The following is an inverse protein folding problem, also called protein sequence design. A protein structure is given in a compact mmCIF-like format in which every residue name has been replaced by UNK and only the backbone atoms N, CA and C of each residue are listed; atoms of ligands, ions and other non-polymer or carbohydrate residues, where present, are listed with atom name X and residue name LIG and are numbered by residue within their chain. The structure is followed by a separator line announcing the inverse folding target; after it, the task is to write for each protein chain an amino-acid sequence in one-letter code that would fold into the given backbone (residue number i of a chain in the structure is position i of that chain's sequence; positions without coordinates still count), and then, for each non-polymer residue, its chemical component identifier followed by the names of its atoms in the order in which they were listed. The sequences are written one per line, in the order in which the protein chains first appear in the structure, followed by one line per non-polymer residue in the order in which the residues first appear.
data_IF_137455170252
#
_entry.id   IF_137455170252
#
_cell.length_a   1.000
_cell.length_b   1.000
_cell.length_c   1.000
_cell.angle_alpha   90.00
_cell.angle_beta   90.00
_cell.angle_gamma   90.00
#
_symmetry.space_group_name_H-M   'P 1'
#
loop_
_entity.id
_entity.type
_entity.pdbx_description
1 polymer ?
#
# COMPACT_ATOMS: atom_id res chain seq x y z
N UNK A 1 21.05 3.02 -8.20
CA UNK A 1 19.27 3.63 -8.49
C UNK A 1 19.91 5.18 -8.06
N UNK A 2 19.92 5.69 -9.48
CA UNK A 2 19.67 7.30 -9.01
C UNK A 2 18.32 7.48 -8.83
N UNK A 3 17.61 7.81 -8.13
CA UNK A 3 16.33 7.95 -8.29
C UNK A 3 16.36 9.20 -7.16
N UNK A 4 15.28 10.46 -7.61
CA UNK A 4 15.14 11.74 -6.59
C UNK A 4 13.46 11.08 -6.41
N UNK A 5 13.57 11.74 -5.01
CA UNK A 5 12.15 12.08 -3.98
C UNK A 5 11.27 13.21 -4.95
N UNK A 6 10.08 12.82 -5.60
CA UNK A 6 9.18 13.88 -6.21
C UNK A 6 8.62 14.10 -5.64
N UNK A 7 7.23 13.20 -4.80
CA UNK A 7 6.31 13.46 -3.89
C UNK A 7 6.16 12.67 -2.99
N UNK A 8 5.94 13.17 -1.89
CA UNK A 8 5.31 11.93 -0.81
C UNK A 8 4.12 12.10 -0.95
N UNK A 9 2.77 11.47 -1.16
CA UNK A 9 1.39 11.60 -1.26
C UNK A 9 0.78 10.54 -0.38
N UNK A 10 1.67 10.40 0.99
CA UNK A 10 0.81 9.63 1.70
C UNK A 10 0.11 10.23 3.15
N UNK A 11 -1.23 9.88 3.68
CA UNK A 11 -2.17 10.42 4.20
C UNK A 11 -2.21 9.23 5.09
N UNK A 12 -2.44 9.41 6.64
CA UNK A 12 -2.29 9.06 7.59
C UNK A 12 -4.27 8.68 7.65
N UNK A 13 -4.19 7.57 7.86
CA UNK A 13 -5.98 6.90 8.30
C UNK A 13 -6.37 7.05 6.91
N UNK A 14 -5.69 7.24 5.76
CA UNK A 14 -6.61 6.85 4.35
C UNK A 14 -6.40 5.73 4.51
N UNK A 15 -7.84 5.00 3.37
CA UNK A 15 -8.08 3.57 2.64
C UNK A 15 -7.72 3.92 1.47
N UNK A 16 -7.66 2.82 0.31
CA UNK A 16 -7.84 2.95 -0.76
C UNK A 16 -9.12 2.85 -1.47
N UNK A 17 -10.40 2.08 -0.72
CA UNK A 17 -11.77 2.30 -0.60
C UNK A 17 -12.18 3.84 0.01
N UNK A 18 -13.87 3.37 -0.21
CA UNK A 18 -14.21 5.00 0.14
C UNK A 18 -14.56 6.54 -1.09
N UNK A 19 -15.58 7.19 -0.51
CA UNK A 19 -15.37 8.17 -1.67
C UNK A 19 -15.29 9.27 -0.87
N UNK A 20 -13.95 9.21 -0.59
CA UNK A 20 -13.10 10.60 0.62
C UNK A 20 -11.78 11.61 -0.33
N UNK A 21 -12.06 12.41 -0.15
CA UNK A 21 -10.71 13.08 -1.23
C UNK A 21 -9.75 12.38 -0.59
N UNK A 22 -9.32 11.76 0.11
CA UNK A 22 -8.12 11.19 1.13
C UNK A 22 -8.30 9.52 0.42
N UNK A 23 -9.05 9.32 0.05
CA UNK A 23 -8.71 7.88 -0.50
C UNK A 23 -8.21 7.43 -1.66
N UNK A 24 -6.93 6.80 -1.24
CA UNK A 24 -5.90 6.27 -2.40
C UNK A 24 -6.49 6.24 -4.01
N UNK A 25 -7.49 5.89 -3.97
CA UNK A 25 -8.30 5.91 -5.49
C UNK A 25 -9.10 7.15 -5.90
N UNK A 26 -8.80 8.46 -4.85
CA UNK A 26 -9.52 9.45 -5.57
C UNK A 26 -8.91 9.94 -6.84
N UNK A 27 -9.20 10.62 -7.62
CA UNK A 27 -8.86 11.25 -8.67
C UNK A 27 -7.84 12.49 -8.24
N UNK A 28 -8.20 12.90 -7.07
CA UNK A 28 -7.41 14.22 -6.81
C UNK A 28 -6.17 13.94 -6.71
N UNK A 29 -5.94 13.33 -5.55
CA UNK A 29 -4.84 12.32 -4.90
C UNK A 29 -3.83 11.69 -6.24
N UNK A 30 -4.23 11.08 -7.14
CA UNK A 30 -3.58 10.61 -8.47
C UNK A 30 -3.10 11.81 -9.13
N UNK A 31 -4.07 12.75 -9.25
CA UNK A 31 -3.42 14.03 -9.50
C UNK A 31 -2.43 15.06 -9.48
N UNK A 32 -2.17 14.86 -8.11
CA UNK A 32 -1.15 15.40 -7.06
C UNK A 32 -0.55 15.01 -7.29
N UNK A 33 0.13 13.39 -7.62
CA UNK A 33 1.58 12.75 -8.19
C UNK A 33 2.43 13.14 -9.49
N UNK A 34 1.65 14.61 -9.73
CA UNK A 34 2.32 15.11 -10.95
C UNK A 34 2.84 16.86 -10.54
N UNK A 35 2.43 17.19 -9.42
CA UNK A 35 2.32 18.40 -9.09
C UNK A 35 3.77 18.71 -8.92
N UNK A 36 4.89 18.00 -9.25
CA UNK A 36 6.17 18.10 -9.08
C UNK A 36 6.82 17.35 -10.24
N UNK A 37 6.36 17.63 -11.10
CA UNK A 37 6.72 16.59 -12.45
C UNK A 37 6.20 15.51 -12.89
N UNK A 38 6.23 14.92 -13.97
CA UNK A 38 5.70 13.69 -14.31
C UNK A 38 6.47 12.48 -13.89
N UNK A 39 5.71 11.28 -12.89
CA UNK A 39 6.87 10.54 -12.09
C UNK A 39 7.00 9.37 -12.73
N UNK A 40 8.10 8.83 -12.93
CA UNK A 40 8.80 7.79 -13.35
C UNK A 40 8.11 6.47 -13.20
N UNK A 41 8.16 6.32 -11.69
CA UNK A 41 8.15 5.34 -10.51
C UNK A 41 7.14 5.64 -9.67
N UNK A 42 5.97 4.93 -9.52
CA UNK A 42 4.76 5.00 -8.44
C UNK A 42 5.02 4.09 -7.70
N UNK A 43 5.32 4.11 -6.28
CA UNK A 43 5.27 3.21 -5.37
C UNK A 43 4.03 3.03 -4.34
N UNK A 44 3.58 1.95 -4.84
CA UNK A 44 2.16 2.02 -3.60
C UNK A 44 1.91 1.28 -2.47
N UNK A 45 1.65 1.43 -1.24
CA UNK A 45 1.81 1.03 -0.35
C UNK A 45 0.41 1.54 0.60
N UNK A 46 -0.78 0.82 0.14
CA UNK A 46 -1.97 0.99 0.85
C UNK A 46 -2.96 -0.06 0.63
N UNK A 47 -3.78 -0.05 1.61
CA UNK A 47 -4.68 -1.07 1.82
C UNK A 47 -5.13 -1.55 3.38
N UNK A 48 -3.80 -1.23 4.43
CA UNK A 48 -3.73 -1.89 5.82
C UNK A 48 -4.68 -0.55 6.99
N UNK A 49 -5.39 0.29 6.41
CA UNK A 49 -6.42 0.88 7.07
C UNK A 49 -7.59 0.13 6.12
N UNK A 50 -7.91 -0.24 4.97
CA UNK A 50 -9.53 -1.07 4.52
C UNK A 50 -9.34 -2.57 5.25
N UNK A 51 -7.74 -2.91 5.45
CA UNK A 51 -7.59 -4.53 6.96
C UNK A 51 -8.21 -3.72 7.89
N UNK A 52 -7.78 -2.67 8.63
CA UNK A 52 -7.68 -2.35 9.87
C UNK A 52 -9.50 -1.87 10.37
N UNK A 53 -10.25 -1.53 9.26
CA UNK A 53 -11.80 -0.88 9.60
C UNK A 53 -12.42 -2.02 9.04
N UNK A 54 -12.03 -3.12 8.84
CA UNK A 54 -13.07 -4.31 8.10
C UNK A 54 -13.97 -3.97 7.03
N UNK A 55 -12.82 -2.99 6.10
CA UNK A 55 -13.80 -2.96 4.53
C UNK A 55 -13.90 -4.38 4.06
N UNK A 56 -15.25 -4.53 3.40
CA UNK A 56 -15.73 -5.59 2.85
C UNK A 56 -14.35 -6.26 1.78
N UNK A 57 -13.84 -7.67 1.68
CA UNK A 57 -13.01 -7.78 0.59
C UNK A 57 -13.63 -6.97 -1.02
N UNK A 58 -14.47 -7.74 -1.52
CA UNK A 58 -14.95 -7.00 -2.61
C UNK A 58 -15.00 -5.40 -3.33
N UNK A 59 -15.35 -5.10 -2.08
CA UNK A 59 -15.00 -3.59 -1.60
C UNK A 59 -13.46 -2.67 -2.19
N UNK A 60 -12.86 -3.85 -1.08
CA UNK A 60 -10.94 -3.66 -1.41
C UNK A 60 -10.87 -3.64 -3.00
N UNK A 61 -11.30 -4.60 -3.24
CA UNK A 61 -11.05 -5.21 -4.47
C UNK A 61 -11.19 -3.94 -5.84
N UNK A 62 -12.23 -3.56 -5.52
CA UNK A 62 -13.24 -3.17 -7.04
C UNK A 62 -12.53 -1.47 -6.92
N UNK A 63 -12.49 -1.12 -5.00
CA UNK A 63 -11.18 0.18 -5.24
C UNK A 63 -10.02 0.45 -5.29
N UNK A 64 -9.12 -0.55 -5.24
CA UNK A 64 -7.91 -1.31 -5.84
C UNK A 64 -7.79 -1.24 -7.06
N UNK A 65 -8.58 -1.82 -7.93
CA UNK A 65 -8.91 -1.92 -9.56
C UNK A 65 -8.91 -0.42 -9.71
N UNK A 66 -9.75 0.28 -9.36
CA UNK A 66 -10.34 1.92 -9.57
C UNK A 66 -9.18 2.72 -9.72
N UNK A 67 -7.93 2.64 -8.75
CA UNK A 67 -6.70 3.28 -8.34
C UNK A 67 -6.29 2.92 -8.96
N UNK A 68 -5.57 1.03 -9.54
CA UNK A 68 -4.76 1.18 -10.44
C UNK A 68 -4.91 1.40 -11.89
N UNK A 69 -6.22 1.38 -12.48
CA UNK A 69 -6.61 2.08 -13.49
C UNK A 69 -6.63 3.19 -14.02
N UNK A 70 -7.10 4.48 -12.22
CA UNK A 70 -6.76 5.39 -12.93
C UNK A 70 -4.98 6.13 -12.79
N UNK A 71 -4.43 5.56 -12.07
CA UNK A 71 -2.82 5.41 -11.84
C UNK A 71 -2.59 5.46 -13.47
N UNK A 72 -2.50 4.27 -13.91
CA UNK A 72 -2.27 3.44 -15.73
C UNK A 72 -2.43 4.47 -16.77
N UNK A 73 -3.75 5.53 -16.38
CA UNK A 73 -4.73 6.43 -17.60
C UNK A 73 -4.01 7.57 -17.18
N UNK A 74 -3.50 8.24 -15.75
CA UNK A 74 -2.90 9.23 -15.86
C UNK A 74 -1.32 9.48 -15.55
N UNK A 75 -0.67 8.43 -15.80
CA UNK A 75 1.04 8.23 -15.69
C UNK A 75 0.90 6.98 -16.98
N UNK A 76 0.97 7.14 -17.77
CA UNK A 76 0.66 5.91 -18.93
C UNK A 76 2.67 5.50 -18.67
N UNK A 77 3.30 5.97 -18.69
CA UNK A 77 4.86 5.65 -18.79
C UNK A 77 5.58 5.74 -17.54
N UNK A 78 4.82 5.49 -16.36
CA UNK A 78 5.34 5.43 -15.30
C UNK A 78 5.16 3.62 -14.86
N UNK A 79 6.18 3.58 -13.92
CA UNK A 79 6.67 2.17 -13.57
C UNK A 79 5.31 1.82 -12.29
N UNK A 80 4.48 1.37 -12.13
CA UNK A 80 3.92 1.05 -10.88
C UNK A 80 4.08 0.04 -10.23
N UNK A 81 4.55 0.32 -8.91
CA UNK A 81 4.72 -0.91 -7.81
C UNK A 81 3.99 -0.70 -6.78
N UNK A 82 3.26 -2.38 -6.77
CA UNK A 82 2.04 -2.13 -5.66
C UNK A 82 2.79 -3.33 -4.25
N UNK A 83 2.97 -2.90 -3.02
CA UNK A 83 3.19 -3.58 -2.10
C UNK A 83 2.18 -4.93 -1.39
N UNK A 84 2.16 -6.02 -1.36
CA UNK A 84 1.39 -6.57 0.15
C UNK A 84 1.50 -6.06 1.44
N UNK A 85 0.78 -6.42 1.94
CA UNK A 85 1.02 -6.12 3.53
C UNK A 85 0.84 -6.87 4.53
N UNK A 86 2.66 -6.59 4.71
CA UNK A 86 3.17 -7.21 5.36
C UNK A 86 2.96 -7.47 7.03
N UNK A 87 3.17 -8.58 7.78
CA UNK A 87 2.73 -8.35 9.37
C UNK A 87 3.83 -7.23 10.20
N UNK A 88 3.07 -6.90 11.09
CA UNK A 88 3.69 -6.22 12.42
C UNK A 88 3.81 -7.18 12.98
N UNK A 89 5.09 -6.83 13.68
CA UNK A 89 5.17 -7.11 15.61
C UNK A 89 4.01 -6.68 16.34
N UNK A 90 3.13 -7.73 16.61
CA UNK A 90 2.44 -7.40 18.44
C UNK A 90 3.62 -6.67 19.18
N UNK A 91 3.34 -5.28 19.53
CA UNK A 91 4.32 -5.06 21.04
C UNK A 91 3.12 -5.76 22.30
N UNK A 92 4.40 -5.55 22.90
CA UNK A 92 4.18 -6.41 24.44
C UNK A 92 2.94 -4.44 24.86
N UNK A 93 1.87 -5.66 24.98
CA UNK A 93 0.46 -4.33 25.42
C UNK A 93 -0.44 -4.56 24.23
N UNK A 94 -1.68 -3.32 24.60
CA UNK A 94 -2.87 -3.84 23.44
C UNK A 94 -3.21 -3.78 22.43
N UNK A 95 -3.13 -4.07 21.54
CA UNK A 95 -3.63 -3.94 20.26
C UNK A 95 -4.57 -2.58 19.70
N UNK A 96 -4.63 -2.00 19.13
CA UNK A 96 -5.48 -0.68 19.01
C UNK A 96 -6.46 -1.62 17.57
N UNK A 97 -6.22 -2.39 16.67
CA UNK A 97 -6.21 -2.58 15.30
C UNK A 97 -7.13 -3.79 14.88
N UNK A 98 -8.44 -3.93 14.20
CA UNK A 98 -9.08 -5.03 13.34
C UNK A 98 -9.99 -5.63 14.85
N UNK A 99 -10.62 -4.73 15.11
CA UNK A 99 -11.39 -5.03 16.94
C UNK A 99 -12.18 -6.53 16.71
N UNK A 100 -12.32 -6.82 15.45
CA UNK A 100 -13.10 -8.14 15.51
C UNK A 100 -11.93 -9.38 15.07
N UNK A 101 -10.67 -9.06 14.70
CA UNK A 101 -10.28 -9.80 14.17
C UNK A 101 -10.99 -11.00 13.25
N UNK A 102 -11.60 -11.01 12.57
CA UNK A 102 -12.50 -11.66 11.72
C UNK A 102 -12.47 -11.98 10.01
N UNK A 103 -11.27 -10.72 9.78
CA UNK A 103 -10.56 -10.64 8.11
C UNK A 103 -8.97 -10.78 8.25
N UNK A 104 -8.96 -11.61 7.54
CA UNK A 104 -7.32 -11.82 7.68
C UNK A 104 -6.39 -10.59 6.56
N UNK A 105 -5.89 -10.09 7.09
CA UNK A 105 -4.52 -9.18 6.51
C UNK A 105 -4.61 -9.69 4.93
N UNK A 106 -3.82 -11.42 5.38
CA UNK A 106 -3.66 -11.97 3.79
C UNK A 106 -4.52 -11.91 3.02
N UNK A 107 -6.09 -11.80 3.03
CA UNK A 107 -7.08 -11.63 1.98
C UNK A 107 -6.72 -10.80 1.25
N UNK A 108 -6.06 -9.55 1.74
CA UNK A 108 -6.27 -8.45 1.17
C UNK A 108 -4.62 -8.09 0.40
N UNK A 109 -4.07 -8.81 1.09
CA UNK A 109 -2.53 -9.44 -0.12
C UNK A 109 -2.88 -10.03 -1.01
N UNK A 110 -3.84 -10.86 -0.78
CA UNK A 110 -3.76 -12.05 -2.18
C UNK A 110 -5.00 -11.34 -3.74
N UNK A 111 -6.05 -10.12 -2.95
CA UNK A 111 -7.01 -9.08 -3.48
C UNK A 111 -5.66 -8.54 -4.24
N UNK A 112 -4.41 -7.48 -3.41
CA UNK A 112 -3.22 -7.01 -4.38
C UNK A 112 -2.62 -7.63 -5.16
N UNK A 113 -2.40 -8.78 -4.91
CA UNK A 113 -1.59 -9.62 -5.88
C UNK A 113 -2.36 -10.07 -7.19
N UNK A 114 -3.65 -10.34 -7.05
CA UNK A 114 -4.64 -10.35 -8.31
C UNK A 114 -5.22 -9.09 -8.84
N UNK A 115 -4.78 -7.98 -8.01
CA UNK A 115 -5.38 -6.61 -8.42
C UNK A 115 -4.11 -6.59 -9.63
N UNK A 116 -2.65 -6.45 -9.43
CA UNK A 116 -1.90 -6.49 -9.72
C UNK A 116 -1.20 -7.15 -10.87
N UNK A 117 -1.55 -8.56 -11.03
CA UNK A 117 -1.56 -9.31 -12.24
C UNK A 117 -2.83 -8.63 -13.10
N UNK A 118 -3.64 -8.67 -12.86
CA UNK A 118 -4.70 -8.13 -13.62
C UNK A 118 -4.92 -6.89 -14.64
N UNK A 119 -4.11 -5.88 -13.58
CA UNK A 119 -3.95 -4.87 -14.07
C UNK A 119 -2.22 -3.88 -14.87
N UNK A 120 -1.57 -5.65 -15.27
CA UNK A 120 0.08 -5.80 -15.51
C UNK A 120 0.83 -4.76 -14.56
N UNK A 121 0.76 -4.77 -13.70
CA UNK A 121 1.71 -3.63 -13.31
C UNK A 121 2.45 -4.41 -12.14
N UNK A 122 3.68 -3.59 -11.42
CA UNK A 122 4.68 -4.59 -10.86
C UNK A 122 4.51 -4.92 -9.34
N UNK A 123 4.70 -5.92 -9.08
CA UNK A 123 3.80 -6.76 -7.15
C UNK A 123 5.61 -6.62 -6.74
N UNK A 124 5.71 -5.85 -5.17
CA UNK A 124 6.73 -5.80 -4.39
C UNK A 124 5.44 -6.84 -3.61
N UNK A 125 6.28 -7.90 -3.54
CA UNK A 125 5.43 -8.98 -2.34
C UNK A 125 6.21 -9.04 -1.07
N UNK A 126 5.83 -8.36 -0.53
CA UNK A 126 6.65 -8.09 0.75
C UNK A 126 6.00 -9.08 2.25
N UNK A 127 5.06 -9.38 1.77
CA UNK A 127 4.46 -10.87 2.61
C UNK A 127 5.26 -12.00 2.33
N UNK A 128 5.47 -11.98 1.48
CA UNK A 128 6.05 -13.60 1.07
C UNK A 128 7.79 -13.91 2.26
N UNK A 129 8.27 -12.81 2.66
CA UNK A 129 9.31 -12.99 3.65
C UNK A 129 9.20 -13.18 4.68
N UNK A 130 7.58 -13.46 4.79
CA UNK A 130 7.36 -14.31 6.73
C UNK A 130 8.24 -13.28 7.40
N UNK A 131 8.40 -11.99 7.41
CA UNK A 131 9.31 -11.01 8.38
C UNK A 131 8.24 -10.23 9.14
N UNK A 132 8.34 -10.22 10.54
CA UNK A 132 7.13 -9.26 11.65
C UNK A 132 8.08 -8.12 11.27
N UNK A 133 7.97 -6.89 10.82
CA UNK A 133 8.61 -5.99 11.34
C UNK A 133 8.23 -4.87 12.47
N UNK A 134 9.05 -4.27 13.39
CA UNK A 134 8.88 -3.58 14.47
C UNK A 134 7.71 -2.47 14.48
N UNK A 135 6.88 -2.44 15.52
CA UNK A 135 5.89 -1.11 15.70
C UNK A 135 5.52 -0.76 16.85
N UNK A 136 4.88 0.43 16.92
CA UNK A 136 4.74 0.98 18.16
C UNK A 136 3.26 0.66 18.46
N UNK A 137 2.59 0.09 17.83
CA UNK A 137 0.97 -0.08 18.24
C UNK A 137 0.10 -1.57 17.27
N UNK A 138 1.37 -2.34 16.73
CA UNK A 138 0.79 -3.91 16.00
C UNK A 138 0.71 -3.71 14.57
N UNK A 139 0.63 -2.13 14.29
CA UNK A 139 0.31 -2.07 12.94
C UNK A 139 1.29 -0.97 12.27
N UNK A 140 1.47 0.30 13.17
CA UNK A 140 2.42 1.44 12.47
C UNK A 140 4.06 1.04 12.95
N UNK A 141 5.14 0.87 11.79
CA UNK A 141 6.36 0.67 12.13
C UNK A 141 6.92 1.66 12.74
N UNK A 142 7.42 1.38 13.66
CA UNK A 142 8.19 2.38 14.49
C UNK A 142 9.64 2.59 13.51
N UNK A 143 11.02 3.45 13.92
CA UNK A 143 12.20 3.58 13.33
C UNK A 143 12.54 2.59 12.56
N UNK A 144 13.10 1.16 13.22
CA UNK A 144 13.42 0.02 12.74
C UNK A 144 12.47 -0.49 12.11
N UNK A 145 11.33 -0.82 12.42
CA UNK A 145 10.18 -1.16 11.01
C UNK A 145 10.43 -0.78 9.87
N UNK A 146 10.21 0.60 9.42
CA UNK A 146 10.59 1.36 8.69
C UNK A 146 11.65 1.23 7.69
N UNK A 147 12.58 1.24 8.53
CA UNK A 147 13.93 0.67 7.86
C UNK A 147 13.99 -0.73 7.29
N UNK A 148 13.57 -1.88 7.95
CA UNK A 148 12.85 -3.03 7.41
C UNK A 148 12.57 -3.39 5.93
N UNK A 149 10.92 -2.32 6.57
CA UNK A 149 10.15 -2.37 4.75
C UNK A 149 10.80 -1.64 3.92
N UNK A 150 11.84 -0.51 3.95
CA UNK A 150 12.80 0.25 3.16
C UNK A 150 13.66 -1.28 2.79
N UNK A 151 14.39 -1.92 3.42
CA UNK A 151 15.34 -3.32 2.66
C UNK A 151 14.28 -3.93 2.17
N UNK A 152 13.10 -4.56 2.64
CA UNK A 152 12.31 -5.48 1.45
C UNK A 152 11.92 -4.42 0.57
N UNK A 153 11.41 -3.65 0.48
CA UNK A 153 11.40 -2.49 -1.17
C UNK A 153 12.41 -2.98 -1.76
N UNK A 154 13.44 -2.68 -1.23
CA UNK A 154 14.70 -2.73 -2.21
C UNK A 154 15.48 -3.71 -2.58
N UNK A 155 14.88 -4.94 -2.01
CA UNK A 155 15.16 -6.61 -2.38
C UNK A 155 13.70 -6.74 -3.49
N UNK A 156 12.06 -5.97 -3.57
CA UNK A 156 12.31 -6.51 -4.65
C UNK A 156 12.22 -5.84 -5.69
N UNK A 157 12.43 -4.25 -5.75
CA UNK A 157 12.92 -2.92 -6.80
C UNK A 157 14.32 -3.78 -6.85
N UNK A 158 14.94 -4.76 -6.61
CA UNK A 158 16.45 -5.51 -7.01
C UNK A 158 17.40 -4.26 -6.85
N UNK A 159 17.22 -3.66 -5.87
CA UNK A 159 18.21 -2.13 -5.59
C UNK A 159 19.36 -2.91 -4.93
#
# INVERSE_FOLDING_TARGET
FDAELGINNSVAGSMVSGNLSTSAMAEERIQALGENGLPDLILVSAGCNDWGFCVLPEEFESAYQTMLCRLKNTYPYAQIWCCTLPEGKEPEGEVFFNIDGTISKRIYSDIIRDCVQKAEVHLADLEKYQEEYETVDGVHPNKEGMKMLAGLWMKELAL
#
